data_IF_436252083280
#
_entry.id   IF_436252083280
#
_cell.length_a   1.000
_cell.length_b   1.000
_cell.length_c   1.000
_cell.angle_alpha   90.00
_cell.angle_beta   90.00
_cell.angle_gamma   90.00
#
_symmetry.space_group_name_H-M   'P 1'
#
loop_
_entity.id
_entity.type
_entity.pdbx_description
1 polymer ?
#
# COMPACT_ATOMS: atom_id res chain seq x y z
N UNK A 1 -7.28 42.00 26.69
CA UNK A 1 -5.77 42.67 26.70
C UNK A 1 -5.38 42.34 28.22
N UNK A 2 -4.19 41.52 28.41
CA UNK A 2 -3.58 40.98 29.48
C UNK A 2 -4.02 39.82 30.13
N UNK A 3 -3.10 39.11 30.93
CA UNK A 3 -1.89 38.69 30.65
C UNK A 3 -1.57 37.16 31.65
N UNK A 4 -0.95 35.93 30.49
CA UNK A 4 -0.83 35.12 31.58
C UNK A 4 0.15 35.69 32.44
N UNK A 5 0.36 34.33 33.45
CA UNK A 5 1.39 34.59 34.71
C UNK A 5 2.03 33.14 34.76
N UNK A 6 3.09 32.70 34.42
CA UNK A 6 3.96 32.16 34.70
C UNK A 6 4.67 32.03 36.41
N UNK A 7 4.88 31.31 36.99
CA UNK A 7 5.43 31.07 38.61
C UNK A 7 6.62 29.92 38.03
N UNK A 8 7.78 31.20 38.38
CA UNK A 8 9.35 30.35 38.40
C UNK A 8 9.48 30.31 39.71
N UNK A 9 10.04 29.15 40.38
CA UNK A 9 10.76 29.07 41.78
C UNK A 9 12.13 28.99 41.34
N UNK A 10 12.74 29.53 42.61
CA UNK A 10 14.79 30.00 42.75
C UNK A 10 15.58 29.32 42.71
N UNK A 11 17.02 29.58 41.93
CA UNK A 11 18.36 29.06 41.61
C UNK A 11 19.07 29.33 43.05
N UNK A 12 19.21 28.34 43.96
CA UNK A 12 20.24 28.11 45.09
C UNK A 12 21.77 27.94 44.32
N UNK A 13 22.46 29.41 44.93
CA UNK A 13 23.85 29.04 44.44
C UNK A 13 25.17 28.55 45.37
N UNK A 14 26.09 27.46 44.49
CA UNK A 14 27.03 27.09 45.40
C UNK A 14 28.00 26.63 44.10
N UNK A 15 29.18 26.49 44.03
CA UNK A 15 30.47 27.67 44.27
C UNK A 15 31.60 27.69 43.79
N UNK A 16 31.74 28.27 43.12
CA UNK A 16 33.83 28.69 42.66
C UNK A 16 34.04 27.41 42.40
N UNK A 17 34.81 27.30 41.31
CA UNK A 17 36.96 27.52 40.72
C UNK A 17 37.55 27.31 39.64
N UNK A 18 38.13 28.74 39.50
CA UNK A 18 38.38 28.21 38.02
C UNK A 18 40.13 28.92 38.58
N UNK A 19 40.68 27.74 38.05
CA UNK A 19 42.13 28.10 37.60
C UNK A 19 43.02 27.55 36.21
N UNK A 20 43.70 28.85 35.55
CA UNK A 20 43.81 28.49 33.98
C UNK A 20 45.32 27.48 34.29
N UNK A 21 45.77 26.84 32.76
CA UNK A 21 47.17 26.92 32.28
C UNK A 21 46.88 26.75 30.98
N UNK A 22 47.81 27.27 29.83
CA UNK A 22 47.88 27.46 28.55
C UNK A 22 49.09 27.32 28.23
N UNK A 23 49.52 26.35 27.01
CA UNK A 23 50.84 26.65 26.49
C UNK A 23 51.17 24.71 25.37
N UNK A 24 50.20 24.95 24.15
CA UNK A 24 51.52 24.60 23.12
C UNK A 24 52.04 23.28 22.99
N UNK A 25 52.46 22.45 22.04
CA UNK A 25 52.07 22.40 20.47
C UNK A 25 52.19 20.85 19.81
N UNK A 26 51.79 20.84 18.59
CA UNK A 26 52.35 20.21 17.00
C UNK A 26 51.52 18.95 17.02
N UNK A 27 51.17 18.38 16.20
CA UNK A 27 51.05 17.60 14.67
C UNK A 27 51.13 16.28 15.04
N UNK A 28 49.49 16.01 14.62
CA UNK A 28 49.84 14.16 14.63
C UNK A 28 48.23 14.30 12.93
N UNK A 29 49.13 13.79 12.13
CA UNK A 29 48.33 13.44 10.64
C UNK A 29 47.34 12.46 10.58
N UNK A 30 46.22 12.64 10.89
CA UNK A 30 45.55 11.20 10.75
C UNK A 30 44.11 11.27 9.20
N UNK A 31 44.94 11.06 8.16
CA UNK A 31 44.25 11.22 6.72
C UNK A 31 43.14 9.93 7.13
N UNK A 32 41.95 10.20 7.81
CA UNK A 32 40.67 9.21 7.65
C UNK A 32 40.34 9.25 6.35
N UNK A 33 41.02 8.40 5.67
CA UNK A 33 40.13 8.36 4.24
C UNK A 33 38.72 7.87 4.49
N UNK A 34 38.15 8.86 3.70
CA UNK A 34 36.66 8.30 3.45
C UNK A 34 36.82 7.28 2.60
N UNK A 35 36.28 6.20 3.44
CA UNK A 35 35.43 5.05 2.82
C UNK A 35 33.66 5.95 2.02
N UNK A 36 33.85 6.89 1.00
CA UNK A 36 33.60 7.17 -0.14
C UNK A 36 32.89 5.68 -0.61
N UNK A 37 32.32 4.65 0.00
CA UNK A 37 31.35 3.90 -0.81
C UNK A 37 31.04 4.77 -1.96
N UNK A 38 31.03 4.13 -2.99
CA UNK A 38 30.15 4.45 -4.09
C UNK A 38 28.85 4.23 -3.61
N UNK A 39 28.16 4.64 -3.33
CA UNK A 39 26.85 3.86 -3.50
C UNK A 39 26.08 4.32 -4.95
N UNK A 40 26.31 3.48 -5.58
CA UNK A 40 25.66 3.67 -6.81
C UNK A 40 23.95 3.91 -6.92
N UNK A 41 23.88 4.65 -7.49
CA UNK A 41 22.27 5.14 -7.60
C UNK A 41 21.58 3.60 -7.99
N UNK A 42 20.68 2.98 -7.61
CA UNK A 42 20.01 2.04 -8.16
C UNK A 42 18.66 2.94 -8.81
N UNK A 43 18.16 2.45 -10.22
CA UNK A 43 17.47 2.93 -11.07
C UNK A 43 16.46 2.09 -10.95
N UNK A 44 15.15 2.78 -11.06
CA UNK A 44 13.90 1.58 -10.96
C UNK A 44 14.01 0.74 -12.25
N UNK A 45 13.34 -0.19 -12.78
CA UNK A 45 13.35 -0.88 -13.83
C UNK A 45 12.36 -0.45 -14.69
N UNK A 46 12.64 -0.70 -15.80
CA UNK A 46 11.46 0.09 -17.27
C UNK A 46 10.09 -0.49 -16.99
N UNK A 47 9.38 0.16 -17.84
CA UNK A 47 7.56 -0.38 -17.80
C UNK A 47 8.59 -1.45 -18.73
N UNK A 48 7.11 -2.73 -18.62
CA UNK A 48 7.12 -3.90 -18.63
C UNK A 48 5.84 -4.09 -19.11
N UNK A 49 5.63 -4.73 -20.00
CA UNK A 49 4.24 -5.31 -20.76
C UNK A 49 4.66 -6.89 -20.35
N UNK A 50 3.51 -7.76 -19.63
CA UNK A 50 3.38 -9.00 -19.40
C UNK A 50 2.78 -9.80 -19.80
N UNK A 51 2.65 -11.25 -20.62
CA UNK A 51 1.64 -12.00 -20.87
C UNK A 51 0.48 -11.83 -19.77
N UNK A 52 -1.09 -11.57 -20.34
CA UNK A 52 -2.27 -11.66 -19.89
C UNK A 52 -2.42 -13.54 -18.73
N UNK A 53 -2.39 -13.09 -17.91
CA UNK A 53 -2.54 -14.70 -16.74
C UNK A 53 -3.96 -15.25 -18.10
N UNK A 54 -4.07 -16.78 -17.81
CA UNK A 54 -4.62 -17.22 -18.78
C UNK A 54 -6.05 -17.47 -18.56
N UNK A 55 -6.67 -17.33 -17.43
CA UNK A 55 -7.93 -16.70 -16.80
C UNK A 55 -8.83 -15.09 -17.68
N UNK A 56 -7.51 -14.29 -17.58
CA UNK A 56 -8.10 -13.50 -18.33
C UNK A 56 -7.97 -13.17 -20.03
N UNK A 57 -7.43 -13.99 -20.11
CA UNK A 57 -7.50 -13.99 -21.63
C UNK A 57 -8.33 -14.48 -22.21
N UNK A 58 -9.20 -15.29 -21.46
CA UNK A 58 -10.24 -15.91 -22.00
C UNK A 58 -11.26 -14.90 -22.34
N UNK A 59 -11.23 -13.49 -21.52
CA UNK A 59 -12.36 -12.26 -21.21
C UNK A 59 -12.41 -11.62 -22.09
N UNK A 60 -13.82 -11.78 -22.68
CA UNK A 60 -14.07 -11.35 -24.24
C UNK A 60 -13.84 -9.65 -24.25
N UNK A 61 -13.28 -8.99 -25.18
CA UNK A 61 -13.44 -7.20 -25.07
C UNK A 61 -14.93 -7.34 -24.68
N UNK A 62 -14.99 -5.39 -24.67
CA UNK A 62 -16.41 -4.75 -24.35
C UNK A 62 -16.13 -3.34 -23.36
N UNK A 63 -17.48 -2.91 -23.14
CA UNK A 63 -17.19 -1.98 -22.34
C UNK A 63 -16.28 -1.92 -21.00
N UNK A 64 -15.68 -1.29 -20.77
CA UNK A 64 -15.14 -1.00 -19.43
C UNK A 64 -14.94 0.27 -18.99
N UNK A 65 -14.39 0.49 -17.54
CA UNK A 65 -14.04 2.29 -17.10
C UNK A 65 -12.56 2.11 -16.85
N UNK A 66 -11.83 1.80 -17.91
CA UNK A 66 -10.52 1.88 -18.20
C UNK A 66 -9.75 3.21 -17.94
N UNK A 67 -10.39 3.86 -18.32
CA UNK A 67 -9.96 5.70 -18.39
C UNK A 67 -10.26 5.83 -17.00
N UNK A 68 -11.10 5.70 -15.81
CA UNK A 68 -11.33 5.99 -14.73
C UNK A 68 -10.06 5.23 -13.79
N UNK A 69 -9.00 4.57 -14.36
CA UNK A 69 -7.65 4.07 -13.56
C UNK A 69 -6.84 5.25 -13.42
N UNK A 70 -6.62 5.71 -12.03
CA UNK A 70 -5.35 6.14 -11.64
C UNK A 70 -4.46 5.52 -12.06
N UNK A 71 -3.27 6.60 -12.40
CA UNK A 71 -2.05 6.26 -12.50
C UNK A 71 -1.00 6.36 -11.07
N UNK A 72 0.07 5.63 -11.49
CA UNK A 72 0.75 5.42 -10.23
C UNK A 72 2.47 5.49 -10.77
N UNK A 73 3.82 5.64 -10.12
CA UNK A 73 4.60 5.87 -10.34
C UNK A 73 4.94 4.79 -11.10
N UNK A 74 4.35 3.39 -10.61
CA UNK A 74 4.97 2.09 -11.11
C UNK A 74 4.01 1.70 -11.93
N UNK A 75 3.10 2.43 -13.01
CA UNK A 75 2.32 2.07 -14.25
C UNK A 75 0.62 1.58 -13.14
N UNK A 76 0.33 0.53 -13.44
CA UNK A 76 -0.13 -0.56 -13.19
C UNK A 76 -0.06 -1.36 -11.75
N UNK A 77 -1.01 -1.34 -11.21
CA UNK A 77 -0.66 -2.36 -10.05
C UNK A 77 -1.07 -3.58 -10.27
N UNK A 78 -0.45 -4.53 -11.29
CA UNK A 78 -0.84 -5.45 -11.22
C UNK A 78 0.00 -6.42 -11.07
N UNK A 79 -0.38 -7.73 -10.56
CA UNK A 79 0.74 -8.35 -10.36
C UNK A 79 1.46 -9.48 -11.04
N UNK A 80 2.73 -9.53 -11.14
CA UNK A 80 3.42 -10.56 -11.52
C UNK A 80 3.67 -11.84 -11.56
N UNK A 81 3.22 -12.01 -10.03
CA UNK A 81 3.59 -13.37 -10.18
C UNK A 81 2.27 -13.83 -9.36
N UNK A 82 2.24 -14.81 -9.65
CA UNK A 82 1.26 -16.53 -9.54
C UNK A 82 1.29 -17.59 -8.81
N UNK A 83 0.60 -18.27 -7.35
CA UNK A 83 -0.64 -17.11 -7.13
C UNK A 83 -0.42 -16.02 -6.37
N UNK A 84 -1.26 -15.73 -6.37
CA UNK A 84 -1.35 -14.14 -5.31
C UNK A 84 -1.71 -15.02 -3.83
N UNK A 85 -1.12 -14.50 -3.14
CA UNK A 85 -1.26 -15.30 -1.60
C UNK A 85 -2.07 -13.93 -0.85
N UNK A 86 -2.89 -14.47 -0.19
CA UNK A 86 -3.66 -13.38 0.58
C UNK A 86 -3.53 -14.13 2.39
N UNK A 87 -3.90 -13.44 3.17
CA UNK A 87 -3.26 -13.43 4.80
C UNK A 87 -4.81 -12.77 4.97
N UNK A 88 -5.38 -13.32 6.04
CA UNK A 88 -6.98 -12.31 6.93
C UNK A 88 -5.88 -12.38 8.22
N UNK A 89 -5.98 -11.08 8.80
CA UNK A 89 -5.70 -10.72 10.08
C UNK A 89 -6.61 -10.25 11.23
N UNK A 90 -6.84 -11.04 12.06
CA UNK A 90 -7.98 -10.77 13.00
C UNK A 90 -7.36 -10.34 14.55
N UNK A 91 -6.01 -9.95 14.29
CA UNK A 91 -5.77 -9.24 16.02
C UNK A 91 -6.54 -8.01 16.27
N UNK A 92 -7.08 -7.48 15.84
CA UNK A 92 -7.87 -6.51 16.33
C UNK A 92 -9.26 -6.79 16.95
N UNK A 93 -10.01 -7.99 16.68
CA UNK A 93 -11.17 -9.01 16.70
C UNK A 93 -11.85 -9.22 18.41
N UNK A 94 -11.67 -8.17 18.66
CA UNK A 94 -12.56 -7.99 20.15
C UNK A 94 -13.92 -7.60 19.92
N UNK A 95 -14.32 -7.13 18.67
CA UNK A 95 -16.12 -7.12 18.20
C UNK A 95 -16.71 -8.60 17.39
N UNK A 96 -18.13 -8.17 17.93
CA UNK A 96 -18.77 -9.48 17.72
C UNK A 96 -18.77 -9.57 15.97
N UNK A 97 -19.63 -10.81 15.65
CA UNK A 97 -19.54 -10.78 14.14
C UNK A 97 -18.34 -11.28 13.20
N UNK A 98 -17.46 -11.73 14.04
CA UNK A 98 -16.39 -12.09 13.41
C UNK A 98 -16.30 -13.49 11.88
N UNK A 99 -16.95 -14.31 12.96
CA UNK A 99 -17.68 -15.24 11.27
C UNK A 99 -18.67 -14.91 10.51
N UNK A 100 -19.37 -13.62 10.61
CA UNK A 100 -20.01 -13.26 9.27
C UNK A 100 -19.01 -12.20 8.40
N UNK A 101 -18.18 -11.79 9.23
CA UNK A 101 -16.88 -10.87 8.76
C UNK A 101 -15.45 -11.87 7.89
N UNK A 102 -15.32 -12.62 8.59
CA UNK A 102 -14.76 -13.81 7.44
C UNK A 102 -15.44 -14.80 6.60
N UNK A 103 -16.59 -14.63 6.72
CA UNK A 103 -17.26 -15.28 5.63
C UNK A 103 -17.48 -14.37 4.54
N UNK A 104 -17.99 -13.27 4.54
CA UNK A 104 -18.04 -11.89 3.43
C UNK A 104 -16.10 -11.83 2.97
N UNK A 105 -15.44 -11.73 3.91
CA UNK A 105 -13.72 -11.94 3.36
C UNK A 105 -13.80 -12.95 2.30
N UNK A 106 -13.58 -14.60 2.87
CA UNK A 106 -13.59 -15.99 2.15
C UNK A 106 -14.65 -15.89 0.86
N UNK A 107 -15.59 -15.35 1.17
CA UNK A 107 -16.74 -14.77 -0.42
C UNK A 107 -15.94 -14.32 -0.89
N UNK A 108 -15.60 -12.87 -0.82
CA UNK A 108 -14.82 -11.81 -1.92
C UNK A 108 -13.56 -12.92 -2.20
N UNK A 109 -13.02 -13.23 -1.57
CA UNK A 109 -11.46 -14.29 -2.12
C UNK A 109 -12.00 -14.88 -3.10
N UNK A 110 -13.13 -15.62 -2.87
CA UNK A 110 -13.51 -17.06 -3.66
C UNK A 110 -13.90 -16.70 -5.32
N UNK A 111 -14.75 -15.58 -4.84
CA UNK A 111 -15.10 -14.91 -6.06
C UNK A 111 -14.19 -14.30 -7.38
N UNK A 112 -13.71 -13.52 -6.31
CA UNK A 112 -12.41 -13.25 -6.96
C UNK A 112 -10.92 -14.24 -7.83
N UNK A 113 -11.13 -15.11 -7.06
CA UNK A 113 -10.00 -16.32 -7.56
C UNK A 113 -10.63 -16.86 -9.36
N UNK A 114 -12.08 -16.85 -9.31
CA UNK A 114 -11.97 -17.48 -11.02
C UNK A 114 -11.38 -16.55 -11.65
N UNK A 115 -10.81 -15.36 -11.58
CA UNK A 115 -10.28 -14.55 -12.71
C UNK A 115 -8.83 -14.50 -12.15
N UNK A 116 -8.26 -14.63 -10.86
CA UNK A 116 -6.75 -14.37 -11.24
C UNK A 116 -6.81 -15.43 -9.63
N UNK A 117 -5.42 -16.62 -9.96
CA UNK A 117 -5.09 -17.44 -8.96
C UNK A 117 -4.78 -17.13 -7.49
N UNK A 118 -6.19 -16.95 -6.22
CA UNK A 118 -5.86 -16.38 -5.15
C UNK A 118 -5.48 -17.78 -4.26
N UNK A 119 -4.58 -17.63 -3.25
CA UNK A 119 -4.75 -18.58 -2.33
C UNK A 119 -4.14 -18.07 -0.89
N UNK A 120 -5.20 -19.16 0.05
CA UNK A 120 -4.97 -18.27 1.77
C UNK A 120 -3.67 -18.64 2.49
N UNK A 121 -3.14 -17.56 3.22
CA UNK A 121 -2.10 -18.40 3.79
C UNK A 121 -1.79 -17.47 5.56
N UNK A 122 -1.13 -18.38 6.43
CA UNK A 122 -1.51 -18.16 7.42
C UNK A 122 -0.07 -16.36 7.68
N UNK A 123 0.81 -16.95 6.45
CA UNK A 123 2.08 -15.71 6.73
C UNK A 123 1.57 -14.14 6.32
N UNK A 124 1.33 -13.57 7.22
CA UNK A 124 1.43 -11.91 7.27
C UNK A 124 2.19 -11.60 6.32
N UNK A 125 3.46 -12.26 7.21
CA UNK A 125 4.49 -11.05 6.62
C UNK A 125 5.04 -11.33 5.32
N UNK A 126 4.90 -12.17 5.13
CA UNK A 126 4.99 -12.30 2.97
C UNK A 126 4.08 -12.44 1.89
N UNK A 127 2.71 -12.68 3.01
CA UNK A 127 1.41 -12.66 2.24
C UNK A 127 1.56 -11.11 1.21
N UNK A 128 1.05 -11.52 -0.59
CA UNK A 128 0.95 -10.42 -1.07
C UNK A 128 -0.15 -9.33 -1.01
N UNK A 129 -1.33 -10.27 -0.18
CA UNK A 129 -2.77 -8.84 0.50
C UNK A 129 -2.65 -9.83 1.35
N UNK A 130 -2.69 -8.26 2.34
CA UNK A 130 -3.36 -8.62 3.65
C UNK A 130 -4.48 -7.84 4.40
N UNK A 131 -5.96 -8.73 4.21
CA UNK A 131 -7.09 -8.22 4.84
C UNK A 131 -6.92 -8.14 7.16
N UNK A 132 -7.02 -6.69 7.11
CA UNK A 132 -7.22 -6.51 8.38
C UNK A 132 -8.22 -6.45 8.87
N UNK A 133 -9.16 -6.92 9.75
CA UNK A 133 -10.65 -6.46 10.14
C UNK A 133 -10.17 -4.94 11.80
N UNK A 134 -10.64 -4.22 11.19
CA UNK A 134 -10.36 -2.71 11.89
C UNK A 134 -10.53 -2.05 11.35
N UNK A 135 -11.13 -0.96 12.03
CA UNK A 135 -11.57 0.36 11.79
C UNK A 135 -10.65 1.37 10.89
N UNK A 136 -10.96 2.02 9.92
CA UNK A 136 -9.94 2.72 9.49
C UNK A 136 -9.87 3.72 9.89
N UNK A 137 -8.33 4.45 10.20
CA UNK A 137 -7.78 5.34 11.18
C UNK A 137 -8.30 6.64 11.13
N UNK A 138 -8.86 7.21 11.79
CA UNK A 138 -9.80 8.57 12.08
C UNK A 138 -8.56 9.33 11.39
N UNK A 139 -9.09 10.39 10.41
CA UNK A 139 -8.08 11.40 9.72
C UNK A 139 -8.77 12.94 9.71
N UNK A 140 -7.71 13.88 10.14
CA UNK A 140 -8.50 14.99 10.49
C UNK A 140 -8.36 15.59 9.08
N UNK A 141 -8.41 16.77 8.81
CA UNK A 141 -8.04 17.61 7.58
C UNK A 141 -6.67 18.24 7.96
N UNK A 142 -6.14 19.71 7.26
CA UNK A 142 -5.09 20.30 7.31
C UNK A 142 -6.09 21.61 8.70
N UNK A 143 -7.29 21.64 8.78
CA UNK A 143 -8.01 22.57 9.21
C UNK A 143 -8.39 22.10 10.81
N UNK A 144 -7.88 20.96 10.82
CA UNK A 144 -8.32 19.84 12.59
C UNK A 144 -9.47 19.28 12.21
N UNK A 145 -10.61 19.36 11.13
CA UNK A 145 -11.57 18.58 10.99
C UNK A 145 -11.72 17.31 10.45
N UNK A 146 -12.81 16.47 10.98
CA UNK A 146 -12.43 15.10 11.03
C UNK A 146 -13.27 14.72 10.14
N UNK A 147 -12.18 13.93 9.06
CA UNK A 147 -12.84 13.08 7.65
C UNK A 147 -13.65 12.33 7.98
N UNK A 148 -14.62 11.86 7.62
CA UNK A 148 -15.48 10.86 7.36
C UNK A 148 -15.12 9.33 7.84
N UNK A 149 -15.43 8.72 8.58
CA UNK A 149 -14.71 7.66 9.09
C UNK A 149 -15.00 6.72 7.42
N UNK A 150 -14.33 5.90 7.19
CA UNK A 150 -14.49 5.17 5.98
C UNK A 150 -14.80 3.62 6.66
N UNK A 151 -15.32 2.78 5.82
CA UNK A 151 -15.92 1.47 6.32
C UNK A 151 -14.85 0.90 6.23
N UNK A 152 -14.00 0.88 4.75
CA UNK A 152 -12.72 -0.07 4.42
C UNK A 152 -11.67 0.98 4.02
N UNK A 153 -10.52 0.77 3.50
CA UNK A 153 -9.89 1.35 2.43
C UNK A 153 -8.36 0.40 2.58
N UNK A 154 -8.40 0.46 1.16
CA UNK A 154 -7.02 -0.15 0.39
C UNK A 154 -5.96 0.71 0.17
N UNK A 155 -4.70 0.12 0.56
CA UNK A 155 -3.15 0.94 0.76
C UNK A 155 -2.45 -0.32 -0.08
N UNK A 156 -1.65 0.39 -0.77
CA UNK A 156 -0.41 -0.32 -1.38
C UNK A 156 1.04 0.27 -0.51
N UNK A 157 1.94 -0.65 -0.79
CA UNK A 157 3.70 -0.31 0.00
C UNK A 157 4.47 -1.04 -1.54
N UNK A 158 5.48 -0.15 -1.85
CA UNK A 158 6.33 -1.14 -2.90
C UNK A 158 7.27 -0.97 -1.86
N UNK A 159 8.20 -2.08 -2.38
CA UNK A 159 9.59 -2.58 -1.94
C UNK A 159 10.25 -3.18 -2.73
N UNK A 160 11.84 -3.58 -2.57
CA UNK A 160 12.39 -4.20 -2.84
C UNK A 160 12.79 -5.57 -2.30
N UNK A 161 12.59 -6.39 -3.33
CA UNK A 161 12.73 -7.89 -2.41
C UNK A 161 14.41 -7.75 -2.24
N UNK A 162 14.53 -9.13 -1.58
CA UNK A 162 16.35 -9.75 -1.41
C UNK A 162 16.88 -10.29 -2.90
N UNK A 163 16.12 -9.98 -3.56
CA UNK A 163 16.50 -10.58 -4.99
C UNK A 163 16.36 -9.46 -6.03
N UNK A 164 16.44 -8.31 -5.47
CA UNK A 164 16.43 -6.79 -6.12
C UNK A 164 15.20 -6.62 -6.96
N UNK A 165 13.92 -6.97 -6.71
CA UNK A 165 12.80 -7.01 -7.57
C UNK A 165 12.13 -5.73 -6.62
N UNK A 166 11.45 -5.36 -7.60
CA UNK A 166 10.75 -4.08 -7.09
C UNK A 166 9.15 -4.89 -7.39
N UNK A 167 8.28 -4.67 -6.20
CA UNK A 167 7.37 -5.28 -5.86
C UNK A 167 6.62 -5.03 -4.72
N UNK A 168 5.26 -5.44 -4.49
CA UNK A 168 4.16 -4.34 -3.77
C UNK A 168 3.43 -5.31 -2.50
N UNK A 169 2.94 -4.65 -1.87
CA UNK A 169 1.76 -5.64 -0.87
C UNK A 169 0.52 -4.83 -1.09
N UNK A 170 -0.65 -5.20 -0.69
CA UNK A 170 -2.14 -4.67 -0.15
C UNK A 170 -1.91 -4.86 0.75
N UNK A 171 -2.85 -4.01 1.39
CA UNK A 171 -3.59 -4.05 2.51
C UNK A 171 -4.89 -3.38 2.68
N UNK A 172 -5.75 -4.63 3.06
CA UNK A 172 -7.35 -3.99 3.00
C UNK A 172 -7.50 -3.55 4.59
N UNK A 173 -8.18 -2.72 4.99
CA UNK A 173 -8.40 -2.26 5.91
C UNK A 173 -10.36 -2.39 6.15
N UNK A 174 -10.81 -3.28 6.40
CA UNK A 174 -12.28 -3.96 6.35
C UNK A 174 -13.19 -3.59 7.83
N UNK A 175 -13.49 -2.75 8.02
CA UNK A 175 -14.86 -2.49 9.26
C UNK A 175 -15.52 -3.79 9.33
N UNK A 176 -15.68 -4.00 10.36
CA UNK A 176 -16.45 -5.18 11.20
C UNK A 176 -17.75 -4.56 11.04
N UNK A 177 -18.44 -3.48 11.49
CA UNK A 177 -19.05 -2.67 11.74
C UNK A 177 -20.59 -2.38 10.72
N UNK A 178 -20.60 -3.16 9.71
CA UNK A 178 -21.43 -3.08 8.70
C UNK A 178 -22.35 -3.65 8.58
N UNK A 179 -23.65 -3.56 8.08
CA UNK A 179 -24.59 -4.57 7.58
C UNK A 179 -24.06 -5.66 6.32
N UNK A 180 -24.64 -7.11 6.63
CA UNK A 180 -24.42 -7.72 6.11
C UNK A 180 -24.10 -7.46 4.63
N UNK A 181 -25.38 -7.60 3.89
CA UNK A 181 -25.19 -7.05 2.54
C UNK A 181 -24.42 -5.99 1.98
N UNK A 182 -23.97 -4.84 3.09
CA UNK A 182 -22.66 -3.70 2.57
C UNK A 182 -21.24 -4.70 2.75
N UNK A 183 -21.57 -5.73 3.99
CA UNK A 183 -19.73 -6.41 4.25
C UNK A 183 -19.35 -7.26 3.01
N UNK A 184 -19.94 -8.00 2.13
CA UNK A 184 -19.93 -8.50 1.76
C UNK A 184 -19.39 -7.66 0.19
N UNK A 185 -20.48 -6.89 -0.11
CA UNK A 185 -20.27 -6.11 -0.95
C UNK A 185 -18.74 -5.00 -1.24
N UNK A 186 -18.77 -4.04 0.28
CA UNK A 186 -17.47 -3.92 0.71
C UNK A 186 -15.94 -4.86 0.26
N UNK A 187 -16.27 -6.03 0.58
CA UNK A 187 -14.78 -6.76 0.74
C UNK A 187 -15.12 -7.33 -1.24
N UNK A 188 -15.74 -7.41 -2.16
CA UNK A 188 -15.41 -7.09 -2.99
C UNK A 188 -14.74 -5.84 -3.82
N UNK A 189 -15.11 -5.20 -3.38
CA UNK A 189 -14.68 -3.35 -3.73
C UNK A 189 -13.45 -3.47 -3.86
N UNK A 190 -12.57 -3.49 -2.27
CA UNK A 190 -11.72 -3.66 -1.71
C UNK A 190 -10.53 -4.52 -2.62
N UNK A 191 -11.05 -6.25 -2.42
CA UNK A 191 -10.76 -6.73 -2.87
C UNK A 191 -10.15 -6.24 -4.73
N UNK A 192 -11.03 -5.91 -5.31
CA UNK A 192 -10.71 -4.95 -7.16
C UNK A 192 -9.79 -4.22 -6.94
N UNK A 193 -9.53 -3.49 -5.86
CA UNK A 193 -8.11 -2.46 -5.75
C UNK A 193 -7.47 -3.50 -5.56
N UNK A 194 -7.20 -4.19 -4.77
CA UNK A 194 -6.11 -5.09 -4.34
C UNK A 194 -5.61 -5.56 -5.39
N UNK A 195 -6.78 -5.75 -6.15
CA UNK A 195 -5.98 -6.82 -7.75
C UNK A 195 -5.27 -6.14 -8.71
N UNK A 196 -5.53 -4.88 -8.55
CA UNK A 196 -4.78 -3.62 -9.35
C UNK A 196 -5.87 -2.65 -9.60
N UNK A 197 -7.12 -3.10 -9.98
CA UNK A 197 -8.58 -1.80 -10.22
C UNK A 197 -8.07 -0.83 -9.49
N UNK A 198 -7.58 -0.07 -9.38
CA UNK A 198 -6.71 1.21 -8.80
C UNK A 198 -7.86 2.98 -9.39
N UNK A 199 -8.85 2.57 -9.09
CA UNK A 199 -10.01 3.67 -9.72
C UNK A 199 -11.37 3.15 -9.19
N UNK A 200 -12.37 3.84 -9.87
CA UNK A 200 -13.71 3.43 -9.43
C UNK A 200 -14.77 3.35 -10.93
N UNK A 201 -15.45 2.44 -10.89
CA UNK A 201 -16.50 2.34 -12.05
C UNK A 201 -17.51 4.07 -11.53
N UNK A 202 -18.16 4.37 -12.72
CA UNK A 202 -19.16 5.70 -12.83
C UNK A 202 -20.52 4.54 -12.91
N UNK A 203 -20.47 3.37 -12.57
CA UNK A 203 -22.28 3.08 -12.60
C UNK A 203 -22.23 2.39 -10.78
N UNK A 204 -23.33 2.73 -10.53
CA UNK A 204 -23.53 2.51 -9.27
C UNK A 204 -24.00 0.56 -9.24
N UNK A 205 -24.20 0.32 -10.04
CA UNK A 205 -24.81 -1.26 -10.66
C UNK A 205 -23.11 -2.34 -10.90
N UNK A 206 -22.02 -1.37 -10.95
CA UNK A 206 -20.43 -2.04 -10.53
C UNK A 206 -20.18 -2.41 -9.84
N UNK A 207 -19.28 -3.17 -9.05
CA UNK A 207 -18.91 -3.47 -7.30
C UNK A 207 -17.79 -2.39 -7.46
N UNK A 208 -17.32 -1.92 -8.16
CA UNK A 208 -16.04 -0.58 -8.43
C UNK A 208 -16.84 0.31 -7.86
N UNK A 209 -17.74 0.71 -7.81
CA UNK A 209 -18.60 2.16 -8.12
C UNK A 209 -18.24 2.77 -6.53
N UNK A 210 -17.69 3.80 -6.71
CA UNK A 210 -17.39 4.53 -5.25
C UNK A 210 -18.32 4.43 -4.43
N UNK A 211 -19.23 4.50 -4.38
CA UNK A 211 -20.49 4.89 -2.87
C UNK A 211 -21.08 3.61 -2.66
N UNK A 212 -21.33 3.72 -1.13
CA UNK A 212 -21.88 2.53 -0.74
C UNK A 212 -23.43 2.92 -1.09
N UNK A 213 -23.96 1.30 -1.68
CA UNK A 213 -24.85 0.96 -1.95
C UNK A 213 -25.97 0.16 -1.00
N UNK A 214 -26.48 0.47 -0.79
CA UNK A 214 -27.66 -0.14 0.38
C UNK A 214 -27.76 -1.40 -0.30
N UNK A 215 -27.96 -2.10 -1.16
CA UNK A 215 -27.92 -3.03 -2.06
C UNK A 215 -26.50 -3.95 -2.11
N UNK A 216 -26.78 -5.20 -1.96
CA UNK A 216 -25.56 -6.40 -2.61
C UNK A 216 -25.48 -6.53 -3.54
N UNK A 217 -24.03 -5.39 -4.24
CA UNK A 217 -23.52 -5.44 -5.47
C UNK A 217 -22.58 -7.09 -5.86
N UNK A 218 -22.84 -7.59 -6.38
CA UNK A 218 -21.64 -8.24 -6.87
C UNK A 218 -20.21 -8.54 -8.49
N UNK A 219 -19.81 -9.09 -8.62
CA UNK A 219 -18.86 -8.32 -9.43
C UNK A 219 -19.05 -8.58 -10.93
N UNK A 220 -19.28 -7.96 -11.60
CA UNK A 220 -19.80 -7.17 -13.15
C UNK A 220 -19.19 -7.77 -14.32
N UNK A 221 -19.22 -8.34 -15.16
CA UNK A 221 -18.52 -8.47 -16.50
C UNK A 221 -17.84 -7.48 -16.71
N UNK A 222 -18.03 -5.60 -16.77
CA UNK A 222 -17.23 -4.92 -16.65
C UNK A 222 -16.33 -4.20 -15.61
N UNK A 223 -16.13 -4.75 -14.58
CA UNK A 223 -15.47 -4.56 -13.78
C UNK A 223 -14.11 -6.02 -13.91
N UNK A 224 -15.09 -7.12 -14.54
CA UNK A 224 -13.58 -8.00 -15.25
C UNK A 224 -13.02 -7.66 -16.34
N UNK A 225 -13.78 -6.71 -16.96
CA UNK A 225 -13.02 -5.67 -18.30
C UNK A 225 -11.92 -5.23 -17.80
N UNK A 226 -12.63 -4.26 -17.04
CA UNK A 226 -11.69 -3.38 -16.41
C UNK A 226 -10.31 -3.53 -15.99
N UNK A 227 -10.57 -5.14 -14.83
CA UNK A 227 -9.54 -5.80 -14.23
C UNK A 227 -8.45 -6.88 -15.74
N UNK A 228 -9.09 -7.22 -16.91
CA UNK A 228 -8.21 -7.67 -17.88
C UNK A 228 -7.13 -6.02 -18.55
N UNK A 229 -8.26 -5.28 -18.70
CA UNK A 229 -7.25 -4.18 -19.01
C UNK A 229 -6.18 -3.32 -18.42
N UNK A 230 -6.13 -3.92 -16.70
CA UNK A 230 -5.16 -3.11 -15.88
C UNK A 230 -4.05 -4.21 -16.02
N UNK A 231 -4.14 -5.70 -16.69
CA UNK A 231 -3.54 -6.28 -16.57
C UNK A 231 -2.63 -6.06 -18.40
N UNK A 232 -2.99 -5.38 -19.08
CA UNK A 232 -2.27 -5.71 -20.73
C UNK A 232 -1.61 -4.29 -20.55
N UNK A 233 -1.45 -3.23 -19.20
CA UNK A 233 -0.83 -2.11 -19.45
C UNK A 233 0.14 -2.27 -18.42
N UNK A 234 1.35 -1.65 -18.94
CA UNK A 234 3.00 -2.10 -18.58
C UNK A 234 2.79 -1.18 -17.14
N UNK A 235 4.10 -2.26 -16.43
CA UNK A 235 4.24 -2.25 -15.29
C UNK A 235 5.91 -1.82 -14.96
N UNK A 236 6.39 -1.39 -14.36
CA UNK A 236 7.57 -1.48 -13.62
C UNK A 236 7.56 -2.74 -12.49
N UNK A 237 6.61 -3.13 -11.74
CA UNK A 237 6.69 -4.13 -10.82
C UNK A 237 6.90 -5.92 -11.11
N UNK A 238 8.01 -6.64 -10.54
CA UNK A 238 8.14 -7.45 -11.13
C UNK A 238 9.36 -7.50 -11.85
N UNK A 239 9.99 -6.22 -12.39
CA UNK A 239 11.10 -5.72 -12.89
C UNK A 239 12.56 -5.65 -11.87
N UNK A 240 13.44 -6.73 -12.27
CA UNK A 240 14.75 -6.13 -11.26
C UNK A 240 15.21 -5.06 -11.24
N UNK A 241 15.52 -4.15 -10.28
CA UNK A 241 16.52 -3.16 -10.58
C UNK A 241 17.52 -3.08 -11.23
N UNK A 242 18.40 -1.44 -11.70
CA UNK A 242 19.12 -1.86 -12.92
C UNK A 242 20.29 -0.73 -11.95
N UNK A 243 21.52 -1.26 -11.83
CA UNK A 243 22.36 -0.67 -10.72
C UNK A 243 23.34 0.37 -12.19
N UNK A 244 22.81 1.69 -12.16
CA UNK A 244 23.41 3.08 -13.01
C UNK A 244 25.28 2.69 -12.70
N UNK A 245 25.18 2.01 -14.01
CA UNK A 245 27.11 2.17 -14.62
C UNK A 245 26.99 3.66 -14.82
N UNK A 246 28.62 3.75 -13.98
CA UNK A 246 29.02 4.96 -13.86
C UNK A 246 29.35 5.44 -15.47
N UNK A 247 29.36 6.54 -15.84
CA UNK A 247 29.48 6.74 -16.95
C UNK A 247 31.49 6.88 -17.44
N UNK A 248 31.57 6.17 -18.34
CA UNK A 248 32.97 6.32 -18.16
C UNK A 248 33.48 7.62 -18.93
N UNK A 249 34.39 8.12 -17.91
CA UNK A 249 35.04 9.41 -18.33
C UNK A 249 35.81 9.21 -19.56
N UNK A 250 35.25 9.89 -20.39
CA UNK A 250 35.97 10.28 -21.34
C UNK A 250 37.13 11.00 -21.58
N UNK A 251 38.43 10.10 -21.68
CA UNK A 251 39.64 10.72 -21.57
C UNK A 251 40.10 12.11 -22.42
#
# INVERSE_FOLDING_TARGET
MRRQQFSLKPINHRSQRYRRLVILFCLGWLLVFGLAGSSQAQQLPDLQVYPLPPSLAKVAPGANYGDQLRQTPVGSLRWSQFPITVAIDLADSRAPREAIWLKAVRQAISEWHAYLPLVETDNLERANIIVRRSTVPIRRDQNGKLLRIRAAETRFDFFVDPDQYLRHRMTIYLSPNQADGVLITTARHEMGHALGIWGHSDRPTDVMYFSQVAQTVGITPRDIRTLRQVYQQSTRLGGKLITAEKPARSH
#
